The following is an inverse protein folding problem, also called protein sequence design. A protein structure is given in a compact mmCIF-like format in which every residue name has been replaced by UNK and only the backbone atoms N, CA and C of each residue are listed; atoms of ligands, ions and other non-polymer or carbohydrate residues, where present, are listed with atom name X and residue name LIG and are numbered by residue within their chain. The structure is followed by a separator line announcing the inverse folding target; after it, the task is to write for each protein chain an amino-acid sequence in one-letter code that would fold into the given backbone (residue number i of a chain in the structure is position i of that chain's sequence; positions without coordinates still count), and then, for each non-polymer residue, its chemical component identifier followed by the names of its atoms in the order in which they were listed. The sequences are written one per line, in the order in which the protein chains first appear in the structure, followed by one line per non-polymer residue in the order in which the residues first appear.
data_IF_984478175047
#
_entry.id   IF_984478175047
#
_cell.length_a   1.000
_cell.length_b   1.000
_cell.length_c   1.000
_cell.angle_alpha   90.00
_cell.angle_beta   90.00
_cell.angle_gamma   90.00
#
_symmetry.space_group_name_H-M   'P 1'
#
loop_
_entity.id
_entity.type
_entity.pdbx_description
1 polymer ?
#
# COMPACT_ATOMS: atom_id res chain seq x y z
N UNK A 1 -13.27 9.14 3.91
CA UNK A 1 -13.15 10.51 2.48
C UNK A 1 -12.23 9.80 2.22
N UNK A 2 -12.32 10.58 0.60
CA UNK A 2 -11.36 10.48 -0.75
C UNK A 2 -10.33 11.15 -0.69
N UNK A 3 -8.74 11.18 -0.61
CA UNK A 3 -7.54 11.77 -1.56
C UNK A 3 -7.24 11.88 -2.21
N UNK A 4 -6.61 12.35 -3.19
CA UNK A 4 -6.09 12.50 -4.47
C UNK A 4 -5.23 13.11 -4.79
N UNK A 5 -3.91 12.76 -5.62
CA UNK A 5 -2.84 13.53 -6.10
C UNK A 5 -3.27 13.88 -7.64
N UNK A 6 -3.52 15.00 -7.99
CA UNK A 6 -3.37 15.03 -9.39
C UNK A 6 -2.64 15.83 -9.59
N UNK A 7 -2.20 15.71 -11.35
CA UNK A 7 -0.44 15.18 -11.35
C UNK A 7 0.33 16.87 -11.93
N UNK A 8 0.19 17.38 -10.91
CA UNK A 8 0.89 19.10 -11.07
C UNK A 8 2.16 19.31 -10.54
N UNK A 9 2.72 18.15 -9.41
CA UNK A 9 4.37 18.43 -8.97
C UNK A 9 4.92 17.35 -9.39
N UNK A 10 4.58 16.27 -9.96
CA UNK A 10 6.05 14.86 -10.18
C UNK A 10 6.06 15.12 -11.93
N UNK A 11 7.51 15.44 -11.95
CA UNK A 11 7.98 15.52 -13.20
C UNK A 11 7.72 13.91 -14.02
N UNK A 12 7.39 13.63 -14.92
CA UNK A 12 7.30 12.41 -15.59
C UNK A 12 8.62 11.87 -15.90
N UNK A 13 9.17 10.63 -15.86
CA UNK A 13 10.40 10.19 -16.56
C UNK A 13 9.67 9.58 -17.49
N UNK A 14 9.75 9.89 -18.58
CA UNK A 14 9.51 9.56 -19.59
C UNK A 14 10.25 8.12 -20.46
N UNK A 15 11.01 7.80 -19.97
CA UNK A 15 11.87 6.35 -20.21
C UNK A 15 11.80 5.06 -20.17
N UNK A 16 10.05 4.65 -19.82
CA UNK A 16 9.71 3.20 -19.79
C UNK A 16 8.32 3.46 -19.62
N UNK A 17 7.62 4.37 -20.38
CA UNK A 17 6.16 4.35 -20.84
C UNK A 17 6.39 3.07 -22.10
N UNK A 18 5.49 1.96 -21.88
CA UNK A 18 5.01 0.86 -22.17
C UNK A 18 4.72 -0.36 -22.15
N UNK A 19 5.15 -1.20 -20.66
CA UNK A 19 4.54 -2.19 -20.25
C UNK A 19 4.25 -2.11 -18.48
N UNK A 20 3.18 -2.25 -17.95
CA UNK A 20 3.04 -2.44 -16.60
C UNK A 20 3.64 -3.66 -15.93
N UNK A 21 4.53 -3.47 -14.63
CA UNK A 21 5.60 -4.85 -14.30
C UNK A 21 5.10 -5.15 -13.40
N UNK A 22 3.47 -4.80 -12.94
CA UNK A 22 3.08 -5.00 -11.09
C UNK A 22 4.25 -4.78 -10.29
N UNK A 23 3.93 -5.61 -9.00
CA UNK A 23 5.02 -5.33 -7.92
C UNK A 23 6.27 -5.71 -8.03
N UNK A 24 7.08 -4.83 -7.84
CA UNK A 24 8.58 -4.36 -8.04
C UNK A 24 9.29 -4.14 -7.17
N UNK A 25 10.55 -4.24 -6.52
CA UNK A 25 11.25 -4.16 -5.42
C UNK A 25 11.06 -2.63 -5.47
N UNK A 26 10.83 -1.75 -4.12
CA UNK A 26 10.98 -0.45 -3.86
C UNK A 26 11.90 -0.22 -2.87
N UNK A 27 13.28 0.54 -2.78
CA UNK A 27 13.95 0.80 -1.92
C UNK A 27 13.56 2.02 -1.50
N UNK A 28 13.53 2.64 0.12
CA UNK A 28 13.38 4.04 0.73
C UNK A 28 14.56 4.04 1.55
N UNK A 29 14.87 4.93 2.55
CA UNK A 29 15.52 5.33 3.58
C UNK A 29 15.90 4.02 5.02
N UNK A 30 14.31 3.93 4.88
CA UNK A 30 14.22 2.77 6.17
C UNK A 30 13.57 1.74 5.88
N UNK A 31 13.17 1.60 4.60
CA UNK A 31 12.50 0.18 4.23
C UNK A 31 12.75 -0.07 2.46
N UNK A 32 11.98 -1.24 3.21
CA UNK A 32 12.27 -2.58 1.71
C UNK A 32 10.91 -2.70 1.91
N UNK A 33 10.09 -2.27 0.44
CA UNK A 33 8.83 -2.48 -0.19
C UNK A 33 9.29 -3.87 -1.40
N UNK A 34 8.48 -5.02 -0.99
CA UNK A 34 8.76 -6.36 -1.59
C UNK A 34 7.24 -7.25 -1.73
N UNK A 35 7.45 -7.98 -2.51
CA UNK A 35 6.42 -8.83 -2.87
C UNK A 35 6.24 -9.83 -1.76
N UNK A 36 5.24 -10.52 -0.96
CA UNK A 36 4.99 -10.80 0.35
C UNK A 36 5.36 -12.30 -0.23
N UNK A 37 5.96 -13.25 0.93
CA UNK A 37 6.44 -15.04 0.10
C UNK A 37 5.59 -15.45 1.66
N UNK A 38 5.76 -16.98 1.83
CA UNK A 38 5.32 -17.60 2.84
C UNK A 38 5.62 -17.47 4.21
N UNK A 39 7.14 -17.11 4.05
CA UNK A 39 7.55 -17.08 5.20
C UNK A 39 6.86 -15.94 5.72
N UNK A 40 6.83 -14.97 5.48
CA UNK A 40 5.74 -13.71 6.01
C UNK A 40 4.60 -14.05 6.91
N UNK A 41 4.40 -15.52 7.27
CA UNK A 41 2.74 -15.60 7.40
C UNK A 41 2.70 -15.55 9.18
N UNK A 42 4.37 -15.64 9.79
CA UNK A 42 3.95 -15.28 11.35
C UNK A 42 4.40 -13.84 11.76
N UNK A 43 5.31 -12.91 11.20
CA UNK A 43 5.00 -11.56 11.53
C UNK A 43 3.40 -11.21 10.41
N UNK A 44 3.35 -11.09 9.21
CA UNK A 44 1.90 -10.75 9.48
C UNK A 44 0.84 -11.17 9.75
N UNK A 45 0.67 -12.11 10.80
CA UNK A 45 -0.53 -13.13 11.52
C UNK A 45 -0.18 -11.64 12.76
N UNK A 46 0.92 -11.86 13.55
CA UNK A 46 1.36 -11.25 14.80
C UNK A 46 1.91 -9.68 15.13
N UNK A 47 2.09 -9.11 13.64
CA UNK A 47 2.31 -7.51 14.18
C UNK A 47 0.78 -6.34 13.66
N UNK A 48 0.13 -7.28 12.43
CA UNK A 48 -1.04 -6.77 12.40
C UNK A 48 -1.99 -7.42 12.36
N UNK A 49 -2.39 -8.52 11.67
CA UNK A 49 -3.53 -8.98 11.22
C UNK A 49 -4.59 -9.68 11.64
N UNK A 50 -4.25 -10.47 13.07
CA UNK A 50 -4.77 -10.80 14.20
C UNK A 50 -5.38 -9.56 15.20
N UNK A 51 -4.44 -8.14 14.85
CA UNK A 51 -4.51 -6.93 16.13
C UNK A 51 -5.68 -6.51 15.94
N UNK A 52 -6.83 -6.26 16.23
CA UNK A 52 -8.24 -5.99 16.64
C UNK A 52 -8.39 -4.34 16.10
N UNK A 53 -7.19 -4.01 17.24
CA UNK A 53 -7.42 -2.22 17.26
C UNK A 53 -6.83 -1.92 15.73
N UNK A 54 -6.04 -2.64 15.22
CA UNK A 54 -5.24 -2.55 13.54
C UNK A 54 -5.89 -2.41 12.81
N UNK A 55 -6.92 -3.56 12.60
CA UNK A 55 -8.04 -3.99 11.48
C UNK A 55 -9.25 -3.26 11.45
N UNK A 56 -9.26 -2.71 13.29
CA UNK A 56 -10.46 -1.81 12.85
C UNK A 56 -11.25 -1.21 12.04
N UNK A 57 -10.77 -0.49 11.08
CA UNK A 57 -10.72 0.61 9.84
C UNK A 57 -11.12 -0.42 8.53
N UNK A 58 -10.15 -1.93 8.51
CA UNK A 58 -10.04 -2.16 7.21
C UNK A 58 -11.42 -2.79 7.21
N UNK A 59 -11.43 -3.53 5.06
CA UNK A 59 -12.61 -3.91 4.98
C UNK A 59 -12.92 -5.28 5.38
N UNK A 60 -11.66 -6.11 6.00
CA UNK A 60 -11.36 -7.71 6.46
C UNK A 60 -11.28 -7.43 7.89
N UNK A 61 -11.92 -8.67 8.31
CA UNK A 61 -12.07 -8.90 9.76
C UNK A 61 -10.58 -9.47 10.49
N UNK A 62 -10.30 -9.42 11.55
CA UNK A 62 -9.08 -9.61 11.98
C UNK A 62 -8.60 -11.26 11.84
N UNK A 63 -7.39 -11.12 11.65
CA UNK A 63 -7.63 -13.45 10.86
C UNK A 63 -7.34 -13.83 12.64
N UNK A 64 -8.39 -15.02 12.44
CA UNK A 64 -7.98 -15.98 13.65
C UNK A 64 -7.43 -16.57 14.09
N UNK A 65 -6.51 -17.22 12.90
CA UNK A 65 -5.39 -18.32 13.17
C UNK A 65 -4.12 -17.79 11.61
N UNK A 66 -3.03 -18.55 12.28
CA UNK A 66 -1.70 -18.31 11.69
C UNK A 66 -2.35 -19.04 10.26
N UNK A 67 -3.10 -19.75 9.87
CA UNK A 67 -3.37 -20.80 8.88
C UNK A 67 -4.50 -19.79 8.00
N UNK A 68 -5.25 -18.80 8.44
CA UNK A 68 -5.77 -17.86 7.46
C UNK A 68 -5.01 -16.91 6.87
N UNK A 69 -4.10 -16.64 7.75
CA UNK A 69 -3.12 -15.85 7.28
C UNK A 69 -2.10 -16.25 6.01
N UNK A 70 -1.88 -17.76 6.04
CA UNK A 70 -0.93 -18.41 5.03
C UNK A 70 -1.83 -18.54 3.66
N UNK A 71 -3.60 -18.73 4.19
CA UNK A 71 -4.02 -19.13 2.89
C UNK A 71 -4.63 -17.78 2.13
N UNK A 72 -4.88 -16.65 2.73
CA UNK A 72 -4.37 -15.09 2.12
C UNK A 72 -2.66 -15.07 1.77
N UNK A 73 -2.21 -14.81 2.20
CA UNK A 73 -0.32 -14.83 1.81
C UNK A 73 -0.24 -15.68 0.58
N UNK A 74 -0.72 -16.89 -0.01
CA UNK A 74 -1.23 -17.88 -0.64
C UNK A 74 -1.69 -17.19 -2.31
N UNK A 75 -2.96 -16.82 -1.77
CA UNK A 75 -3.98 -15.65 -2.69
C UNK A 75 -3.51 -15.13 -3.30
N UNK A 76 -2.47 -13.97 -2.25
CA UNK A 76 -1.41 -12.58 -2.64
C UNK A 76 -0.76 -13.28 -3.60
N UNK A 77 0.01 -14.35 -3.70
CA UNK A 77 1.36 -15.08 -3.87
C UNK A 77 0.97 -15.45 -5.63
N UNK A 78 0.01 -16.34 -5.83
CA UNK A 78 -0.81 -16.28 -7.22
C UNK A 78 -1.19 -15.35 -7.80
N UNK A 79 -1.02 -14.06 -7.70
CA UNK A 79 -1.67 -12.58 -8.12
C UNK A 79 -0.48 -11.90 -9.08
N UNK A 80 0.87 -11.88 -8.27
CA UNK A 80 2.50 -11.17 -8.51
C UNK A 80 2.63 -11.51 -9.89
N UNK A 81 2.08 -12.33 -10.56
CA UNK A 81 2.28 -12.65 -12.34
C UNK A 81 1.45 -11.98 -12.98
N UNK A 82 0.31 -11.27 -12.65
CA UNK A 82 -0.32 -10.19 -13.10
C UNK A 82 0.67 -8.81 -13.22
N UNK A 83 0.39 -8.30 -14.22
CA UNK A 83 1.60 -6.95 -14.45
C UNK A 83 0.81 -5.95 -14.05
N UNK A 84 -0.67 -5.61 -13.50
CA UNK A 84 -1.41 -4.77 -13.11
C UNK A 84 -1.81 -5.22 -11.18
N UNK A 85 -0.94 -6.26 -10.88
CA UNK A 85 -1.20 -6.68 -9.26
C UNK A 85 -0.19 -6.01 -8.58
N UNK A 86 -0.31 -5.26 -7.74
CA UNK A 86 0.05 -4.39 -6.94
C UNK A 86 0.03 -4.50 -5.25
N UNK A 87 0.80 -5.24 -4.78
CA UNK A 87 0.95 -5.51 -3.36
C UNK A 87 2.32 -5.82 -2.68
N UNK A 88 2.46 -4.70 -1.96
CA UNK A 88 3.79 -4.55 -1.08
C UNK A 88 3.84 -5.03 0.30
N UNK A 89 4.65 -6.56 0.75
CA UNK A 89 5.22 -5.43 2.38
C UNK A 89 5.40 -4.96 2.43
N UNK A 90 5.54 -4.35 3.65
CA UNK A 90 6.98 -2.89 3.98
C UNK A 90 7.40 -3.74 5.17
N UNK A 91 8.99 -3.93 4.85
CA UNK A 91 9.71 -4.18 5.65
C UNK A 91 10.85 -3.22 6.04
N UNK A 92 11.12 -3.24 7.45
CA UNK A 92 12.41 -2.38 7.96
C UNK A 92 13.74 -2.98 7.25
N UNK A 93 14.65 -2.17 7.11
CA UNK A 93 16.13 -1.83 6.32
C UNK A 93 17.05 -2.46 7.87
N UNK A 94 16.78 -2.05 8.95
CA UNK A 94 17.03 -2.08 10.38
C UNK A 94 17.85 -3.89 10.58
N UNK A 95 16.11 -3.91 10.79
CA UNK A 95 15.71 -5.48 11.55
C UNK A 95 14.97 -6.76 10.52
N UNK A 96 14.47 -6.18 9.41
CA UNK A 96 14.13 -6.91 8.27
C UNK A 96 13.22 -7.52 8.71
N UNK A 97 12.07 -7.06 9.39
CA UNK A 97 10.99 -6.98 10.10
C UNK A 97 9.79 -6.85 9.14
N UNK A 98 8.79 -7.87 8.82
CA UNK A 98 7.85 -7.48 7.84
C UNK A 98 7.35 -6.67 8.70
N UNK A 99 6.84 -5.24 8.80
CA UNK A 99 5.49 -4.03 9.79
C UNK A 99 4.17 -3.86 8.96
N UNK A 100 3.93 -4.28 7.71
CA UNK A 100 3.00 -3.82 7.51
C UNK A 100 2.63 -4.10 5.52
N UNK A 101 1.78 -3.56 5.10
CA UNK A 101 1.12 -3.82 3.90
C UNK A 101 0.74 -2.47 2.98
N UNK A 102 1.45 -1.98 1.79
CA UNK A 102 0.45 -1.46 0.92
C UNK A 102 -0.05 -2.19 -0.60
N UNK A 103 -1.17 -1.83 -0.93
CA UNK A 103 -1.67 -2.40 -2.37
C UNK A 103 -2.91 -1.65 -2.84
N UNK A 104 -2.35 -1.60 -4.53
CA UNK A 104 -3.44 -1.40 -5.19
C UNK A 104 -4.84 -2.17 -5.33
N UNK A 105 -5.58 -1.50 -4.49
CA UNK A 105 -6.72 -2.48 -4.13
C UNK A 105 -8.04 -2.24 -5.30
N UNK A 106 -7.64 -1.30 -6.20
CA UNK A 106 -8.55 -1.20 -7.05
C UNK A 106 -8.19 -0.71 -8.27
N UNK A 107 -7.96 -1.39 -9.32
CA UNK A 107 -6.94 -1.28 -10.31
C UNK A 107 -7.65 -0.68 -12.39
N UNK A 108 -7.72 0.01 -12.37
CA UNK A 108 -8.48 0.81 -13.69
C UNK A 108 -7.75 1.08 -14.86
N UNK A 109 -6.90 -0.01 -15.75
CA UNK A 109 -6.91 0.79 -16.51
C UNK A 109 -6.66 1.35 -17.54
N UNK A 110 -7.53 1.50 -18.21
CA UNK A 110 -8.32 2.00 -18.78
C UNK A 110 -8.91 3.73 -18.63
N UNK A 111 -8.81 4.03 -17.72
CA UNK A 111 -9.27 5.13 -17.00
C UNK A 111 -7.57 5.70 -16.38
N UNK A 112 -6.71 4.82 -16.06
CA UNK A 112 -4.99 4.96 -15.47
C UNK A 112 -5.45 5.24 -14.11
N UNK A 113 -6.12 5.15 -13.64
CA UNK A 113 -6.58 5.05 -11.70
C UNK A 113 -5.96 4.09 -11.10
N UNK A 114 -5.60 4.17 -9.72
CA UNK A 114 -5.24 3.19 -8.69
C UNK A 114 -5.75 3.78 -7.65
N UNK A 115 -6.66 2.67 -6.89
CA UNK A 115 -7.10 3.30 -5.71
C UNK A 115 -5.78 2.56 -4.56
N UNK A 116 -5.02 3.19 -3.38
CA UNK A 116 -4.49 2.50 -2.81
C UNK A 116 -4.93 2.12 -1.16
N UNK A 117 -4.89 1.24 -1.14
CA UNK A 117 -4.70 0.73 0.47
C UNK A 117 -3.79 0.61 1.04
N UNK A 118 -3.48 1.05 3.15
CA UNK A 118 -2.30 0.28 3.55
C UNK A 118 -2.68 0.05 4.85
N UNK A 119 -2.12 -1.16 5.71
CA UNK A 119 -2.22 -1.20 6.97
C UNK A 119 -1.01 -1.71 7.54
N UNK A 120 -0.35 -0.96 8.77
CA UNK A 120 0.80 -1.01 9.06
C UNK A 120 0.63 -1.67 11.19
N UNK A 121 1.20 -2.08 11.36
CA UNK A 121 0.94 -2.83 12.81
C UNK A 121 1.64 -1.64 13.91
N UNK A 122 0.45 -1.61 14.82
CA UNK A 122 0.57 -0.62 15.98
C UNK A 122 1.72 -0.12 16.75
N UNK A 123 2.50 -0.55 16.36
CA UNK A 123 4.33 -0.76 17.40
C UNK A 123 4.62 0.09 16.40
N UNK A 124 4.66 0.50 15.27
CA UNK A 124 5.08 1.37 14.28
C UNK A 124 4.55 2.55 13.77
N UNK A 125 3.09 2.91 14.45
CA UNK A 125 2.40 4.46 14.05
C UNK A 125 3.14 5.54 14.91
N UNK A 126 3.03 6.27 14.48
CA UNK A 126 3.41 7.46 14.80
C UNK A 126 5.04 7.67 14.20
N UNK A 127 5.36 7.08 13.26
CA UNK A 127 7.20 6.76 12.81
C UNK A 127 7.69 7.04 11.68
N UNK A 128 6.28 7.57 11.10
CA UNK A 128 6.12 7.88 9.46
C UNK A 128 6.82 7.18 8.60
N UNK A 129 6.71 5.52 8.96
CA UNK A 129 7.08 4.39 7.67
C UNK A 129 6.09 4.52 6.62
N UNK A 130 4.80 4.42 7.01
CA UNK A 130 3.64 4.25 5.89
C UNK A 130 3.54 5.76 4.92
N UNK A 131 3.97 6.89 5.64
CA UNK A 131 4.18 8.08 4.77
C UNK A 131 5.33 7.63 3.77
N UNK A 132 6.66 7.24 4.28
CA UNK A 132 7.61 7.07 3.52
C UNK A 132 7.48 5.53 2.27
N UNK A 133 6.37 5.00 3.04
CA UNK A 133 6.25 3.59 1.78
C UNK A 133 5.02 4.43 0.98
N UNK A 134 4.43 4.67 1.27
CA UNK A 134 2.91 5.41 0.16
C UNK A 134 3.91 6.51 -0.34
N UNK A 135 4.77 7.37 -0.27
CA UNK A 135 5.05 8.53 -1.32
C UNK A 135 6.00 8.03 -2.29
N UNK A 136 6.79 6.55 -1.70
CA UNK A 136 7.48 5.86 -2.72
C UNK A 136 6.68 4.91 -3.79
N UNK A 137 5.35 4.29 -3.15
CA UNK A 137 4.78 3.95 -3.85
C UNK A 137 3.79 4.76 -5.38
N UNK A 138 3.50 6.07 -5.04
CA UNK A 138 2.65 6.78 -5.37
C UNK A 138 3.86 7.26 -6.70
N UNK A 139 5.54 7.04 -6.30
CA UNK A 139 6.48 7.92 -7.34
C UNK A 139 6.09 6.77 -8.67
N UNK A 140 6.57 5.77 -7.97
CA UNK A 140 6.71 4.15 -8.76
C UNK A 140 5.51 4.22 -9.64
N UNK A 141 3.64 4.40 -8.96
CA UNK A 141 3.04 3.83 -9.96
C UNK A 141 2.67 4.93 -11.22
N UNK A 142 3.04 6.20 -11.04
CA UNK A 142 2.85 7.39 -11.63
C UNK A 142 3.85 7.22 -12.74
N UNK A 143 5.37 7.20 -11.68
CA UNK A 143 6.42 7.71 -13.20
C UNK A 143 6.82 5.72 -13.60
N UNK A 144 6.41 5.33 -13.01
CA UNK A 144 6.69 4.06 -13.88
C UNK A 144 6.03 3.20 -14.43
N UNK A 145 4.13 3.46 -13.41
CA UNK A 145 3.65 2.10 -14.19
C UNK A 145 2.37 2.98 -14.88
N UNK A 146 2.48 4.32 -15.17
CA UNK A 146 1.80 5.51 -16.03
C UNK A 146 0.85 5.23 -15.43
N UNK A 147 -0.06 5.48 -14.18
CA UNK A 147 -0.80 6.05 -13.72
C UNK A 147 -1.39 7.57 -13.34
N UNK A 148 -1.99 7.91 -13.91
CA UNK A 148 -2.10 9.62 -13.66
C UNK A 148 -3.42 9.97 -12.70
N UNK A 149 -4.07 9.02 -11.93
CA UNK A 149 -5.14 9.00 -10.97
C UNK A 149 -4.70 8.15 -9.61
N UNK A 150 -3.79 9.15 -8.62
CA UNK A 150 -3.60 7.89 -7.58
C UNK A 150 -4.48 8.46 -6.44
N UNK A 151 -5.17 7.68 -5.57
CA UNK A 151 -5.94 8.03 -4.78
C UNK A 151 -6.48 6.76 -3.35
N UNK A 152 -6.87 7.62 -2.05
CA UNK A 152 -6.64 6.54 -1.60
C UNK A 152 -8.13 6.94 -0.22
N UNK A 153 -8.61 6.08 0.35
CA UNK A 153 -9.81 6.65 1.14
C UNK A 153 -9.16 5.59 2.45
N UNK A 154 -10.23 6.60 3.32
CA UNK A 154 -10.33 6.05 4.83
C UNK A 154 -11.43 6.67 5.68
N UNK A 155 -11.54 5.51 6.59
CA UNK A 155 -12.59 6.04 7.49
C UNK A 155 -12.34 7.36 7.94
N UNK A 156 -13.80 8.00 8.24
CA UNK A 156 -13.60 9.28 8.98
C UNK A 156 -13.10 9.26 10.16
N UNK A 157 -13.47 8.41 11.29
CA UNK A 157 -12.92 8.31 12.21
C UNK A 157 -11.32 7.89 12.34
N UNK A 158 -10.82 7.28 11.48
CA UNK A 158 -9.36 7.11 11.23
C UNK A 158 -8.25 8.51 11.28
N UNK A 159 -7.93 9.34 11.75
CA UNK A 159 -7.31 10.38 11.71
C UNK A 159 -6.04 10.36 11.41
N UNK A 160 -5.33 9.23 11.90
CA UNK A 160 -4.02 8.56 11.33
C UNK A 160 -3.81 8.30 9.82
N UNK A 161 -4.48 7.18 9.25
CA UNK A 161 -4.47 7.61 7.80
C UNK A 161 -4.96 8.85 6.94
N UNK A 162 -5.90 9.67 7.43
CA UNK A 162 -5.46 11.38 7.06
C UNK A 162 -4.65 12.04 6.82
N UNK A 163 -4.26 11.89 7.98
CA UNK A 163 -2.54 12.14 8.39
C UNK A 163 -1.26 12.12 7.26
N UNK A 164 -1.77 10.64 7.12
CA UNK A 164 -0.51 9.83 6.14
C UNK A 164 -0.74 10.46 4.53
N UNK A 165 -1.82 10.43 3.79
CA UNK A 165 -2.54 10.68 3.24
C UNK A 165 -1.87 12.30 2.56
N UNK A 166 -1.95 13.61 3.85
CA UNK A 166 -1.45 14.76 3.94
C UNK A 166 0.01 15.05 3.58
N UNK A 167 0.77 13.98 4.57
CA UNK A 167 1.85 14.34 4.40
C UNK A 167 2.73 13.50 3.15
N UNK A 168 2.11 12.83 2.27
CA UNK A 168 2.55 12.22 1.35
C UNK A 168 1.68 13.37 -0.05
N UNK A 169 1.33 14.31 0.34
CA UNK A 169 0.62 15.66 -0.67
C UNK A 169 -0.87 15.71 -1.61
N UNK A 170 -1.20 14.49 -0.58
CA UNK A 170 -2.62 13.88 -0.87
C UNK A 170 -3.62 15.14 -1.08
N UNK A 171 -4.61 15.75 -1.41
CA UNK A 171 -5.39 16.73 -1.37
C UNK A 171 -7.12 15.94 -1.51
N UNK A 172 -7.79 16.33 -0.43
CA UNK A 172 -9.13 15.67 0.22
C UNK A 172 -9.49 16.57 -1.21
N UNK A 173 -10.64 15.39 -2.04
CA UNK A 173 -11.58 15.56 -2.93
C UNK A 173 -13.14 15.17 -2.10
N UNK A 174 -13.42 16.19 -2.07
CA UNK A 174 -14.78 16.44 -2.12
C UNK A 174 -15.96 15.13 -3.37
N UNK A 175 -16.13 14.19 -3.30
CA UNK A 175 -17.02 13.73 -4.45
C UNK A 175 -18.16 14.78 -4.29
N UNK A 176 -18.84 15.20 -5.90
CA UNK A 176 -20.11 15.68 -6.23
C UNK A 176 -20.79 14.45 -5.73
N UNK A 177 -21.48 14.82 -4.91
CA UNK A 177 -23.25 13.71 -4.69
C UNK A 177 -23.96 13.80 -6.27
#
# INVERSE_FOLDING_TARGET
MCYIINSVILGKNIANLGKMVGTKRLITKRLLLRRLTEKDGEEFFTNWASDTEVTKFLSWKPHTSIDETKYSLNKRKALYSLPTYYDWGIVTNDDHILIGTITGVNVVQIEKRVEIGYVIGKRWWGNGHMAEALSKVIFYLYNLEGYERIFAKHDILNIQSERVMEKCGMKKEYLKK
#
